data_IF_711078444244
#
_entry.id   IF_711078444244
#
_cell.length_a   1.000
_cell.length_b   1.000
_cell.length_c   1.000
_cell.angle_alpha   90.00
_cell.angle_beta   90.00
_cell.angle_gamma   90.00
#
_symmetry.space_group_name_H-M   'P 1'
#
loop_
_entity.id
_entity.type
_entity.pdbx_description
1 polymer ?
#
# COMPACT_ATOMS: atom_id res chain seq x y z
N UNK A 1 50.94 -48.96 22.17
CA UNK A 1 49.21 -48.06 22.15
C UNK A 1 49.15 -46.76 21.24
N UNK A 2 48.86 -46.96 19.87
CA UNK A 2 49.47 -46.20 18.34
C UNK A 2 49.05 -45.12 18.71
N UNK A 3 49.99 -44.02 18.07
CA UNK A 3 50.19 -42.71 17.79
C UNK A 3 48.59 -42.69 16.74
N UNK A 4 48.28 -43.50 15.79
CA UNK A 4 47.16 -43.39 15.27
C UNK A 4 45.43 -42.93 15.90
N UNK A 5 45.76 -43.38 17.04
CA UNK A 5 44.50 -42.76 17.90
C UNK A 5 44.78 -41.12 18.43
N UNK A 6 46.22 -40.63 18.43
CA UNK A 6 45.95 -39.31 18.50
C UNK A 6 45.88 -38.13 16.95
N UNK A 7 46.21 -38.71 15.66
CA UNK A 7 45.98 -38.80 14.66
C UNK A 7 44.87 -38.82 14.18
N UNK A 8 43.91 -39.50 14.54
CA UNK A 8 41.99 -39.70 14.43
C UNK A 8 40.98 -38.67 15.29
N UNK A 9 41.82 -38.54 16.52
CA UNK A 9 41.11 -37.47 17.07
C UNK A 9 41.30 -36.45 16.58
N UNK A 10 42.52 -35.56 15.75
CA UNK A 10 42.94 -34.15 15.22
C UNK A 10 42.01 -34.19 13.62
N UNK A 11 42.09 -35.50 13.13
CA UNK A 11 41.44 -35.47 11.75
C UNK A 11 40.52 -35.24 11.71
N UNK A 12 39.49 -36.07 12.60
CA UNK A 12 37.91 -35.88 13.00
C UNK A 12 38.02 -34.64 13.67
N UNK A 13 38.62 -33.61 14.36
CA UNK A 13 38.53 -32.20 15.09
C UNK A 13 38.87 -31.60 13.79
N UNK A 14 39.64 -31.82 12.73
CA UNK A 14 39.65 -30.59 11.58
C UNK A 14 38.63 -30.82 10.49
N UNK A 15 38.29 -31.55 10.53
CA UNK A 15 37.23 -32.21 9.51
C UNK A 15 35.22 -31.79 9.85
N UNK A 16 35.21 -31.32 11.17
CA UNK A 16 34.00 -30.97 12.10
C UNK A 16 33.65 -29.78 12.31
N UNK A 17 34.42 -28.61 12.56
CA UNK A 17 34.89 -26.84 12.47
C UNK A 17 35.55 -26.63 11.73
N UNK A 18 35.03 -26.32 10.36
CA UNK A 18 34.88 -25.07 9.15
C UNK A 18 33.31 -25.25 8.66
N UNK A 19 32.71 -24.58 9.31
CA UNK A 19 31.13 -23.81 8.29
C UNK A 19 32.20 -22.98 7.41
N UNK A 20 32.23 -23.33 6.15
CA UNK A 20 33.21 -23.08 4.93
C UNK A 20 33.01 -21.56 5.24
N UNK A 21 34.11 -20.64 5.27
CA UNK A 21 33.68 -19.14 5.01
C UNK A 21 32.75 -18.69 3.85
N UNK A 22 32.88 -19.66 2.88
CA UNK A 22 32.19 -19.12 1.46
C UNK A 22 30.46 -19.39 2.04
N UNK A 23 30.33 -20.10 2.34
CA UNK A 23 28.61 -20.17 3.16
C UNK A 23 28.36 -19.15 4.07
N UNK A 24 29.43 -18.79 5.08
CA UNK A 24 29.02 -17.23 5.74
C UNK A 24 29.36 -16.13 4.65
N UNK A 25 30.57 -16.17 3.96
CA UNK A 25 30.38 -14.92 2.77
C UNK A 25 28.76 -14.82 2.03
N UNK A 26 29.01 -15.86 1.68
CA UNK A 26 27.43 -16.47 0.71
C UNK A 26 26.09 -15.91 1.69
N UNK A 27 25.98 -15.95 2.92
CA UNK A 27 25.01 -15.18 3.59
C UNK A 27 25.06 -14.15 3.98
N UNK A 28 26.24 -13.65 3.81
CA UNK A 28 26.55 -12.16 3.96
C UNK A 28 26.27 -11.29 2.77
N UNK A 29 26.98 -11.82 1.49
CA UNK A 29 26.41 -11.36 0.19
C UNK A 29 25.39 -11.28 -0.54
N UNK A 30 24.52 -12.40 0.30
CA UNK A 30 23.48 -12.28 -0.20
C UNK A 30 21.70 -11.90 0.77
N UNK A 31 22.09 -11.08 1.33
CA UNK A 31 21.28 -9.97 2.53
C UNK A 31 20.59 -9.05 1.69
N UNK A 32 19.83 -9.58 0.75
CA UNK A 32 18.89 -8.48 -0.37
C UNK A 32 18.24 -7.87 0.75
N UNK A 33 18.58 -6.37 0.37
CA UNK A 33 17.69 -4.97 1.57
C UNK A 33 16.14 -5.59 1.77
N UNK A 34 15.80 -5.95 2.18
CA UNK A 34 14.51 -6.52 2.03
C UNK A 34 13.72 -4.46 2.26
N UNK A 35 13.34 -4.27 1.02
CA UNK A 35 12.54 -3.10 1.53
C UNK A 35 11.39 -3.27 2.87
N UNK A 36 11.05 -2.28 3.79
CA UNK A 36 10.41 -2.24 4.87
C UNK A 36 9.00 -2.16 4.24
N UNK A 37 8.15 -3.52 4.45
CA UNK A 37 6.73 -3.50 4.01
C UNK A 37 6.11 -2.07 4.11
N UNK A 38 6.05 -1.37 5.16
CA UNK A 38 5.32 0.16 5.93
C UNK A 38 5.76 0.59 4.67
N UNK A 39 6.83 0.82 4.06
CA UNK A 39 7.49 1.79 3.02
C UNK A 39 6.62 1.61 1.52
N UNK A 40 6.28 0.44 1.33
CA UNK A 40 5.69 0.05 0.08
C UNK A 40 3.94 -0.01 0.00
N UNK A 41 3.84 -0.11 1.28
CA UNK A 41 2.14 -0.13 1.80
C UNK A 41 1.84 1.78 1.89
N UNK A 42 3.07 2.22 1.96
CA UNK A 42 2.88 3.98 2.46
C UNK A 42 2.62 4.39 0.97
N UNK A 43 3.55 4.48 -0.10
CA UNK A 43 3.88 4.48 -1.03
C UNK A 43 2.22 4.55 -2.01
N UNK A 44 2.24 3.45 -1.87
CA UNK A 44 0.77 2.50 -2.75
C UNK A 44 -0.49 3.12 -2.36
N UNK A 45 -0.33 3.59 -1.28
CA UNK A 45 -1.85 4.57 -0.27
C UNK A 45 -1.24 6.14 -0.81
N UNK A 46 -0.19 6.57 -1.42
CA UNK A 46 -0.02 7.69 -1.59
C UNK A 46 -0.43 7.58 -3.24
N UNK A 47 -0.07 6.83 -4.04
CA UNK A 47 -0.36 6.14 -5.48
C UNK A 47 -2.05 6.97 -5.28
N UNK A 48 -2.69 5.55 -4.81
CA UNK A 48 -3.99 5.48 -4.59
C UNK A 48 -4.45 7.02 -4.30
N UNK A 49 -4.07 8.03 -3.23
CA UNK A 49 -4.72 9.04 -2.50
C UNK A 49 -4.25 10.10 -4.29
N UNK A 50 -3.30 9.92 -5.04
CA UNK A 50 -2.96 10.89 -6.24
C UNK A 50 -4.29 10.33 -6.78
N UNK A 51 -4.15 9.57 -7.47
CA UNK A 51 -4.89 8.81 -8.26
C UNK A 51 -6.51 9.07 -8.30
N UNK A 52 -6.67 9.16 -7.00
CA UNK A 52 -8.03 9.57 -6.61
C UNK A 52 -8.59 11.03 -7.18
N UNK A 53 -7.50 11.50 -6.38
CA UNK A 53 -7.81 13.15 -6.57
C UNK A 53 -7.83 13.67 -8.07
N UNK A 54 -6.69 12.92 -8.62
CA UNK A 54 -7.44 12.95 -10.51
C UNK A 54 -8.42 12.50 -11.25
N UNK A 55 -8.96 11.44 -10.57
CA UNK A 55 -10.45 10.96 -10.77
C UNK A 55 -11.47 11.52 -10.63
N UNK A 56 -11.43 12.94 -9.36
CA UNK A 56 -12.44 13.88 -9.26
C UNK A 56 -12.53 14.58 -10.06
N UNK A 57 -12.03 15.16 -10.58
CA UNK A 57 -11.74 15.96 -11.56
C UNK A 57 -11.88 15.53 -13.27
N UNK A 58 -13.36 14.85 -13.34
CA UNK A 58 -13.36 14.54 -14.94
C UNK A 58 -13.35 16.58 -16.13
N UNK A 59 -13.12 16.57 -15.59
CA UNK A 59 -12.88 18.52 -16.34
C UNK A 59 -11.60 18.46 -16.51
N UNK A 60 -10.90 18.25 -15.76
CA UNK A 60 -9.63 18.10 -15.56
C UNK A 60 -8.67 17.34 -16.59
N UNK A 61 -9.45 16.13 -16.22
CA UNK A 61 -9.33 14.52 -16.96
C UNK A 61 -9.64 14.23 -18.56
N UNK A 62 -10.78 14.95 -18.70
CA UNK A 62 -11.46 14.67 -19.46
C UNK A 62 -12.34 12.78 -19.15
N UNK A 63 -13.15 12.92 -20.38
CA UNK A 63 -14.29 11.66 -19.63
C UNK A 63 -13.86 10.22 -19.58
N UNK A 64 -12.98 9.79 -20.94
CA UNK A 64 -12.20 8.90 -20.90
C UNK A 64 -10.79 8.16 -20.53
N UNK A 65 -10.34 9.52 -20.09
CA UNK A 65 -9.24 9.37 -19.04
C UNK A 65 -9.85 9.10 -17.52
N UNK A 66 -11.14 9.78 -17.52
CA UNK A 66 -11.71 9.43 -15.64
C UNK A 66 -12.18 8.24 -15.98
N UNK A 67 -12.59 7.74 -16.79
CA UNK A 67 -13.42 6.30 -17.12
C UNK A 67 -12.64 4.97 -16.72
N UNK A 68 -11.53 5.38 -17.81
CA UNK A 68 -10.28 4.07 -17.29
C UNK A 68 -9.37 4.39 -16.39
N UNK A 69 -9.16 5.26 -15.71
CA UNK A 69 -8.48 5.67 -14.39
C UNK A 69 -9.33 5.08 -13.44
N UNK A 70 -10.44 5.46 -13.35
CA UNK A 70 -11.70 4.96 -12.28
C UNK A 70 -12.41 3.12 -12.52
N UNK A 71 -11.78 2.96 -13.46
CA UNK A 71 -11.64 1.52 -13.41
C UNK A 71 -10.63 1.07 -13.20
N UNK A 72 -9.33 0.84 -13.50
CA UNK A 72 -7.81 0.75 -13.11
C UNK A 72 -8.13 0.82 -11.93
N UNK A 73 -8.19 1.78 -11.17
CA UNK A 73 -8.57 1.98 -9.22
C UNK A 73 -9.24 1.15 -8.91
N UNK A 74 -10.37 0.96 -9.62
CA UNK A 74 -11.71 -0.13 -8.78
C UNK A 74 -10.92 -1.60 -9.07
N UNK A 75 -10.55 -1.84 -9.79
CA UNK A 75 -9.25 -3.30 -9.83
C UNK A 75 -8.31 -2.88 -8.90
N UNK A 76 -7.57 -2.25 -8.67
CA UNK A 76 -6.64 -1.81 -7.33
C UNK A 76 -7.38 -1.95 -6.19
N UNK A 77 -8.31 -1.38 -5.85
CA UNK A 77 -8.65 -1.85 -4.69
C UNK A 77 -9.30 -3.01 -4.47
N UNK A 78 -10.10 -3.40 -5.44
CA UNK A 78 -10.74 -4.58 -5.04
C UNK A 78 -9.44 -5.77 -4.68
N UNK A 79 -8.24 -5.58 -5.32
CA UNK A 79 -7.21 -6.28 -5.62
C UNK A 79 -6.32 -6.16 -3.91
N UNK A 80 -6.42 -4.90 -3.75
CA UNK A 80 -6.16 -4.97 -2.26
C UNK A 80 -6.61 -5.36 -1.16
N UNK A 81 -8.07 -5.40 -1.47
CA UNK A 81 -8.93 -5.63 -0.20
C UNK A 81 -8.57 -8.18 0.15
N UNK A 82 -8.46 -8.09 -1.68
CA UNK A 82 -8.36 -9.67 -1.72
C UNK A 82 -7.24 -10.41 -0.84
N UNK A 83 -6.37 -8.95 -1.42
CA UNK A 83 -4.80 -9.60 -0.76
C UNK A 83 -4.40 -9.21 0.96
N UNK A 84 -5.95 -8.55 1.32
CA UNK A 84 -6.11 -8.21 3.11
C UNK A 84 -7.11 -8.45 3.84
N UNK A 85 -7.64 -9.48 2.83
CA UNK A 85 -9.08 -10.48 3.28
C UNK A 85 -8.88 -11.25 4.72
N UNK A 86 -7.90 -11.83 5.14
CA UNK A 86 -7.88 -12.32 6.68
C UNK A 86 -7.82 -10.82 7.39
N UNK A 87 -6.90 -9.92 7.01
CA UNK A 87 -6.70 -8.83 7.89
C UNK A 87 -8.66 -8.25 8.14
N UNK A 88 -8.86 -7.94 7.28
CA UNK A 88 -10.69 -7.48 7.34
C UNK A 88 -11.52 -8.57 7.98
N UNK A 89 -11.92 -9.95 7.70
CA UNK A 89 -12.25 -10.51 8.58
C UNK A 89 -11.87 -10.31 10.20
N UNK A 90 -10.84 -10.19 10.33
CA UNK A 90 -10.31 -10.55 11.90
C UNK A 90 -10.28 -9.45 12.79
N UNK A 91 -10.66 -8.02 11.81
CA UNK A 91 -10.85 -6.56 12.35
C UNK A 91 -12.40 -6.35 12.70
N UNK A 92 -13.10 -7.57 11.70
CA UNK A 92 -14.30 -7.27 11.57
C UNK A 92 -15.30 -7.70 13.17
N UNK A 93 -14.06 -9.14 13.02
CA UNK A 93 -14.69 -10.04 14.40
C UNK A 93 -14.36 -8.94 15.52
N UNK A 94 -12.90 -8.49 15.82
CA UNK A 94 -13.01 -7.32 16.80
C UNK A 94 -13.93 -6.32 17.51
N UNK A 95 -14.95 -6.22 16.63
CA UNK A 95 -16.08 -5.21 16.63
C UNK A 95 -16.48 -6.04 17.84
N UNK A 96 -16.85 -6.99 17.53
CA UNK A 96 -17.60 -7.72 18.80
C UNK A 96 -17.22 -7.76 20.59
N UNK A 97 -15.80 -7.26 20.93
CA UNK A 97 -15.12 -6.97 21.55
C UNK A 97 -14.41 -5.87 22.32
N UNK A 98 -14.23 -5.38 23.67
CA UNK A 98 -14.58 -4.32 24.20
C UNK A 98 -12.73 -3.60 23.42
N UNK A 99 -12.79 -3.01 22.54
CA UNK A 99 -12.00 -2.28 21.79
C UNK A 99 -12.36 -0.70 22.27
N UNK A 100 -11.51 0.03 22.26
CA UNK A 100 -11.02 1.86 22.58
C UNK A 100 -11.97 2.07 21.81
N UNK A 101 -12.56 3.30 21.86
CA UNK A 101 -12.88 4.34 21.57
C UNK A 101 -12.66 4.71 20.03
N UNK A 102 -11.69 5.06 20.27
CA UNK A 102 -10.71 5.62 19.24
C UNK A 102 -10.29 4.24 17.76
N UNK A 103 -10.69 3.14 18.09
CA UNK A 103 -10.56 1.93 17.39
C UNK A 103 -11.76 1.78 16.57
N UNK A 104 -12.65 2.09 17.63
CA UNK A 104 -14.22 2.08 16.81
C UNK A 104 -14.63 3.30 15.63
N UNK A 105 -14.15 4.63 16.31
CA UNK A 105 -14.40 5.67 14.98
C UNK A 105 -13.52 5.31 13.67
N UNK A 106 -12.13 4.75 13.67
CA UNK A 106 -11.34 4.61 13.01
C UNK A 106 -12.42 3.39 11.71
N UNK A 107 -12.63 2.36 12.96
CA UNK A 107 -13.54 1.44 12.34
C UNK A 107 -14.69 1.63 11.64
N UNK A 108 -15.57 2.61 12.06
CA UNK A 108 -16.79 3.01 11.12
C UNK A 108 -16.61 3.69 10.50
N UNK A 109 -15.69 4.73 10.23
CA UNK A 109 -15.39 5.48 9.11
C UNK A 109 -14.85 4.89 8.19
N UNK A 110 -13.57 3.48 8.02
CA UNK A 110 -12.89 2.49 6.93
C UNK A 110 -14.33 2.05 7.00
N UNK A 111 -15.35 1.72 7.20
CA UNK A 111 -16.11 0.75 6.92
C UNK A 111 -17.06 1.81 5.81
N UNK A 112 -17.80 2.85 6.44
CA UNK A 112 -18.29 3.52 5.62
C UNK A 112 -18.14 3.96 4.08
N UNK A 113 -16.21 4.35 4.48
CA UNK A 113 -15.61 4.85 3.38
C UNK A 113 -15.51 3.74 2.14
N UNK A 114 -15.17 2.60 2.95
CA UNK A 114 -15.21 1.42 1.76
C UNK A 114 -16.76 1.00 0.99
N UNK A 115 -17.77 1.20 1.73
CA UNK A 115 -18.88 1.08 1.18
C UNK A 115 -19.21 2.28 0.38
N UNK A 116 -19.16 3.22 0.54
CA UNK A 116 -19.16 4.26 -0.54
C UNK A 116 -18.04 4.49 -1.87
N UNK A 117 -17.24 3.99 -1.31
CA UNK A 117 -15.99 3.55 -2.74
C UNK A 117 -16.48 2.64 -4.00
N UNK A 118 -17.21 1.67 -2.89
CA UNK A 118 -17.47 0.72 -4.04
C UNK A 118 -18.80 0.95 -4.40
N UNK A 119 -19.83 1.90 -4.06
CA UNK A 119 -20.51 2.50 -4.46
C UNK A 119 -20.35 3.46 -5.61
N UNK A 120 -19.44 4.05 -5.51
CA UNK A 120 -19.31 5.03 -6.62
C UNK A 120 -18.21 4.31 -8.06
N UNK A 121 -17.51 3.52 -7.71
CA UNK A 121 -16.80 2.82 -8.75
C UNK A 121 -18.27 1.60 -9.46
N UNK A 122 -19.04 1.44 -8.49
CA UNK A 122 -20.33 0.65 -9.36
C UNK A 122 -21.13 1.64 -10.15
N UNK A 123 -21.41 2.60 -9.40
CA UNK A 123 -22.66 3.62 -10.46
C UNK A 123 -21.56 4.03 -11.36
N UNK A 124 -20.29 4.69 -11.41
CA UNK A 124 -19.45 5.08 -12.50
C UNK A 124 -19.30 3.73 -13.70
N UNK A 125 -18.83 2.54 -13.25
CA UNK A 125 -19.25 1.50 -14.61
C UNK A 125 -20.92 1.61 -15.32
N UNK A 126 -21.92 1.79 -14.19
CA UNK A 126 -22.84 2.15 -14.78
C UNK A 126 -23.45 2.92 -15.85
N UNK A 127 -22.55 3.97 -15.78
CA UNK A 127 -22.69 5.56 -16.43
C UNK A 127 -21.54 6.18 -17.51
N UNK A 128 -21.00 4.83 -17.68
CA UNK A 128 -19.53 5.09 -18.30
C UNK A 128 -20.37 4.90 -20.15
N UNK A 129 -19.59 6.26 -20.77
CA UNK A 129 -19.59 6.82 -21.90
C UNK A 129 -18.63 6.14 -22.55
N UNK A 130 -17.66 6.06 -22.26
CA UNK A 130 -16.44 5.73 -23.74
C UNK A 130 -15.81 4.66 -23.21
N UNK A 131 -15.47 4.11 -21.93
CA UNK A 131 -14.90 3.13 -21.43
C UNK A 131 -15.43 1.20 -21.91
N UNK A 132 -17.08 1.28 -21.62
CA UNK A 132 -17.39 0.07 -21.90
C UNK A 132 -18.12 0.32 -23.12
N UNK A 133 -18.71 1.37 -23.99
CA UNK A 133 -18.68 1.18 -25.47
C UNK A 133 -17.58 0.75 -26.09
N UNK A 134 -16.22 1.09 -25.69
CA UNK A 134 -15.41 0.63 -26.11
C UNK A 134 -15.11 -0.95 -26.06
N UNK A 135 -15.36 -1.44 -25.55
CA UNK A 135 -15.76 -3.06 -25.15
C UNK A 135 -16.59 -3.71 -25.79
N UNK A 136 -17.62 -2.97 -25.89
CA UNK A 136 -18.46 -3.92 -26.77
C UNK A 136 -19.91 -3.63 -25.82
N UNK A 137 -19.84 -3.40 -24.98
CA UNK A 137 -20.69 -3.28 -23.26
C UNK A 137 -21.33 -1.98 -23.78
N UNK A 138 -22.71 -1.74 -24.01
CA UNK A 138 -23.98 -0.67 -24.03
C UNK A 138 -24.97 -0.66 -22.99
N UNK A 139 -24.59 0.18 -22.28
CA UNK A 139 -25.45 0.58 -20.98
C UNK A 139 -26.20 1.96 -20.90
N UNK A 140 -27.31 1.94 -21.08
CA UNK A 140 -27.86 3.02 -20.76
C UNK A 140 -27.90 4.19 -19.69
N UNK A 141 -27.65 5.18 -19.57
CA UNK A 141 -26.80 5.88 -18.44
C UNK A 141 -28.37 6.44 -18.06
N UNK A 142 -29.04 5.62 -16.83
CA UNK A 142 -30.01 6.28 -16.32
C UNK A 142 -29.44 7.35 -15.32
N UNK A 143 -31.02 8.59 -14.88
CA UNK A 143 -30.79 9.20 -14.16
C UNK A 143 -30.15 9.07 -12.28
N UNK A 144 -30.80 7.96 -12.22
CA UNK A 144 -30.76 7.12 -10.87
C UNK A 144 -29.07 7.00 -11.04
N UNK A 145 -28.88 6.19 -11.92
CA UNK A 145 -26.97 6.28 -11.42
C UNK A 145 -26.39 7.08 -11.38
N UNK A 146 -26.49 8.38 -12.32
CA UNK A 146 -25.79 9.74 -12.52
C UNK A 146 -25.83 10.30 -10.89
N UNK A 147 -26.94 10.45 -10.54
CA UNK A 147 -27.31 11.00 -8.98
C UNK A 147 -26.32 10.43 -7.88
N UNK A 148 -26.94 9.02 -7.76
CA UNK A 148 -26.48 7.64 -6.76
C UNK A 148 -24.18 8.35 -7.50
N UNK A 149 -24.22 8.29 -8.38
CA UNK A 149 -22.72 8.48 -8.72
C UNK A 149 -22.16 9.95 -8.05
N UNK A 150 -22.67 11.05 -8.18
CA UNK A 150 -23.11 12.21 -7.93
C UNK A 150 -22.60 12.44 -6.26
N UNK A 151 -23.81 11.63 -6.02
CA UNK A 151 -23.83 11.62 -4.30
C UNK A 151 -22.69 11.28 -3.16
N UNK A 152 -22.40 9.91 -4.44
CA UNK A 152 -21.66 8.85 -3.42
C UNK A 152 -19.82 9.68 -3.37
N UNK A 153 -20.04 10.21 -4.87
CA UNK A 153 -18.59 11.06 -5.07
C UNK A 153 -18.58 12.31 -3.58
N UNK A 154 -19.47 13.34 -3.99
CA UNK A 154 -19.13 14.03 -2.98
C UNK A 154 -19.00 13.54 -1.44
N UNK A 155 -19.78 12.03 -1.09
CA UNK A 155 -19.40 11.98 -0.27
C UNK A 155 -18.14 11.20 0.26
N UNK A 156 -17.34 10.50 -0.79
CA UNK A 156 -16.01 9.80 -0.82
C UNK A 156 -14.69 11.15 -0.85
N UNK A 157 -14.93 11.89 -1.13
CA UNK A 157 -13.80 13.24 -1.25
C UNK A 157 -13.92 13.71 0.42
N UNK A 158 -15.30 13.94 0.80
CA UNK A 158 -15.43 14.30 2.10
C UNK A 158 -14.69 13.08 3.46
N UNK A 159 -15.63 11.50 3.51
CA UNK A 159 -15.22 10.68 3.75
C UNK A 159 -13.41 10.50 3.75
N UNK A 160 -12.89 10.79 2.56
CA UNK A 160 -11.44 10.92 2.68
C UNK A 160 -10.91 11.92 3.43
N UNK A 161 -11.35 13.12 3.39
CA UNK A 161 -11.14 14.24 4.15
C UNK A 161 -11.04 13.67 5.51
N UNK A 162 -11.99 13.09 6.13
CA UNK A 162 -12.09 12.85 7.54
C UNK A 162 -10.94 12.07 7.71
N UNK A 163 -10.71 10.76 7.19
CA UNK A 163 -10.05 9.80 7.07
C UNK A 163 -8.19 10.45 7.30
N UNK A 164 -7.90 11.39 6.34
CA UNK A 164 -6.68 12.15 6.53
C UNK A 164 -6.73 12.58 7.63
N UNK A 165 -7.49 13.74 8.11
CA UNK A 165 -7.61 13.87 9.32
C UNK A 165 -7.10 13.24 10.49
N UNK A 166 -7.87 12.42 10.21
CA UNK A 166 -8.12 11.17 11.48
C UNK A 166 -6.45 10.64 11.88
N UNK A 167 -5.76 10.15 10.24
CA UNK A 167 -4.25 9.63 10.44
C UNK A 167 -3.23 10.62 10.27
N UNK A 168 -3.86 12.05 10.30
CA UNK A 168 -2.45 12.94 9.97
C UNK A 168 -1.21 12.88 11.18
N UNK A 169 -1.33 12.60 11.92
CA UNK A 169 0.12 12.29 13.18
C UNK A 169 0.82 11.19 12.34
N UNK A 170 0.27 10.02 12.29
CA UNK A 170 0.77 8.90 11.80
C UNK A 170 1.41 9.21 10.13
N UNK A 171 0.40 9.87 9.44
CA UNK A 171 1.06 10.36 8.17
C UNK A 171 2.15 11.25 8.10
N UNK A 172 2.29 12.18 9.07
CA UNK A 172 3.36 12.89 9.56
C UNK A 172 4.82 12.33 10.21
N UNK A 173 4.68 11.37 10.63
CA UNK A 173 5.51 11.02 11.50
C UNK A 173 6.36 10.26 10.30
N UNK A 174 5.20 9.38 9.62
CA UNK A 174 5.90 8.19 8.61
C UNK A 174 6.23 8.85 6.93
N UNK A 175 6.19 9.98 6.96
CA UNK A 175 6.71 11.02 5.75
C UNK A 175 8.40 11.79 6.02
N UNK A 176 8.23 12.37 7.82
CA UNK A 176 9.48 12.27 8.16
C UNK A 176 10.59 11.20 8.06
N UNK A 177 10.04 10.10 8.65
CA UNK A 177 11.05 8.55 8.66
C UNK A 177 11.20 8.59 7.24
N UNK A 178 10.22 8.41 6.19
CA UNK A 178 11.39 7.58 5.10
C UNK A 178 11.13 8.70 3.89
N UNK A 179 10.99 9.94 3.73
CA UNK A 179 11.20 10.67 3.08
C UNK A 179 12.03 11.66 3.83
N UNK A 180 11.64 12.44 4.88
CA UNK A 180 12.54 13.56 4.97
C UNK A 180 13.91 13.37 5.64
N UNK A 181 13.98 12.15 6.54
CA UNK A 181 15.17 11.53 7.00
C UNK A 181 16.28 11.38 6.01
N UNK A 182 16.01 10.19 4.78
CA UNK A 182 16.99 9.86 3.79
C UNK A 182 17.42 10.94 2.73
N UNK A 183 15.94 12.25 2.99
CA UNK A 183 16.70 13.27 1.37
C UNK A 183 18.16 14.14 2.62
N UNK A 184 17.33 14.24 3.78
CA UNK A 184 18.83 15.35 4.35
C UNK A 184 19.72 14.52 4.26
N UNK A 185 19.85 13.51 4.57
CA UNK A 185 20.96 12.34 4.72
C UNK A 185 22.28 12.78 3.48
N UNK A 186 21.25 12.50 1.97
CA UNK A 186 22.18 12.39 1.15
C UNK A 186 22.25 13.91 0.79
N UNK A 187 21.69 15.15 0.97
CA UNK A 187 22.00 16.23 0.83
C UNK A 187 23.27 16.59 1.40
N UNK A 188 23.36 16.20 2.73
CA UNK A 188 24.77 16.88 3.83
C UNK A 188 25.58 15.53 3.32
N UNK A 189 25.58 14.46 2.98
CA UNK A 189 26.83 13.34 1.95
C UNK A 189 27.14 14.71 0.99
N UNK A 190 26.21 15.00 0.22
CA UNK A 190 26.68 15.78 -1.30
C UNK A 190 27.59 16.86 -0.39
N UNK A 191 26.68 17.62 -0.05
CA UNK A 191 28.14 19.13 0.77
C UNK A 191 29.23 18.52 1.26
N UNK A 192 29.41 17.69 2.28
CA UNK A 192 30.22 16.75 2.92
C UNK A 192 31.50 16.96 2.04
N UNK A 193 31.06 16.15 0.69
CA UNK A 193 31.67 15.95 -0.43
C UNK A 193 32.47 16.52 -0.80
N UNK A 194 31.41 17.80 -1.18
CA UNK A 194 32.17 19.47 -2.05
C UNK A 194 33.01 20.26 -0.86
N UNK A 195 32.87 20.11 0.57
CA UNK A 195 33.59 20.97 1.30
C UNK A 195 34.69 19.80 1.55
N UNK A 196 34.91 18.68 0.40
CA UNK A 196 36.33 18.14 1.10
C UNK A 196 37.40 17.62 0.42
N UNK A 197 36.67 18.21 -1.01
CA UNK A 197 37.63 18.38 -2.89
C UNK A 197 38.22 19.55 -2.88
#
# INVERSE_FOLDING_TARGET
MKFEKVLNIFQTYFHYHHPSIENEVEIMVERKKKTSPVKINYLIDFIIFVAFLAAMDPHMTGIAIHEWLSIAFGAAIITHLLLHWRWLAATTRRIFSKVARQARVNYILNTLFFIDMTLVIFTGIMISEEALPLLGIRLEPGFIWRTLHSLSSDAALFLLGLHVALHWKWIVSTTKRYVLKPMISIRLGKVRQEVSA
#
